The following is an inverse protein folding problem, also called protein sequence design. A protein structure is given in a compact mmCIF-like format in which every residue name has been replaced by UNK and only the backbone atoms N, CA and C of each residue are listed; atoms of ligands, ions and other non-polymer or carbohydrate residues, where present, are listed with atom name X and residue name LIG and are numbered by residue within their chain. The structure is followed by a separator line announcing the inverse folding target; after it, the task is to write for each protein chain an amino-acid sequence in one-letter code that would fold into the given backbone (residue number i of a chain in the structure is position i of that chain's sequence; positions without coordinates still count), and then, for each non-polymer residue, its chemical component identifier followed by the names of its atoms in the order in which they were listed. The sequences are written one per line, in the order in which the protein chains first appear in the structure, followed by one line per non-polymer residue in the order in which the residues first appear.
data_IF_378624150135
#
_entry.id   IF_378624150135
#
_cell.length_a   1.000
_cell.length_b   1.000
_cell.length_c   1.000
_cell.angle_alpha   90.00
_cell.angle_beta   90.00
_cell.angle_gamma   90.00
#
_symmetry.space_group_name_H-M   'P 1'
#
loop_
_entity.id
_entity.type
_entity.pdbx_description
1 polymer ?
#
# COMPACT_ATOMS: atom_id res chain seq x y z
N UNK A 1 11.40 12.98 -20.06
CA UNK A 1 10.54 13.59 -19.11
C UNK A 1 11.91 13.56 -17.71
N UNK A 2 12.38 12.05 -17.07
CA UNK A 2 13.37 12.38 -16.05
C UNK A 2 14.42 12.96 -16.38
N UNK A 3 15.06 12.30 -17.73
CA UNK A 3 15.97 13.12 -17.66
C UNK A 3 16.73 14.20 -18.28
N UNK A 4 15.06 14.73 -18.38
CA UNK A 4 15.24 16.20 -18.51
C UNK A 4 15.03 17.13 -17.32
N UNK A 5 14.85 16.50 -15.99
CA UNK A 5 14.26 17.03 -15.17
C UNK A 5 16.03 18.12 -14.55
N UNK A 6 15.16 18.82 -13.93
CA UNK A 6 16.40 19.99 -13.50
C UNK A 6 17.30 19.28 -12.49
N UNK A 7 17.95 19.76 -11.56
CA UNK A 7 18.71 19.75 -10.82
C UNK A 7 17.71 19.16 -9.07
N UNK A 8 16.75 19.51 -9.30
CA UNK A 8 15.93 19.25 -8.71
C UNK A 8 15.22 18.07 -8.39
N UNK A 9 15.19 17.54 -9.28
CA UNK A 9 15.16 16.45 -9.89
C UNK A 9 13.49 15.91 -9.80
N UNK A 10 13.15 15.03 -10.21
CA UNK A 10 11.29 14.58 -10.28
C UNK A 10 10.50 13.79 -8.83
N UNK A 11 9.29 13.65 -8.54
CA UNK A 11 8.92 13.30 -7.23
C UNK A 11 7.55 12.66 -8.19
N UNK A 12 7.52 11.69 -7.96
CA UNK A 12 6.18 10.84 -8.42
C UNK A 12 4.76 11.29 -7.51
N UNK A 13 3.83 11.86 -7.57
CA UNK A 13 3.08 11.32 -6.72
C UNK A 13 1.48 11.25 -6.95
N UNK A 14 0.84 10.56 -5.87
CA UNK A 14 -0.55 9.85 -5.78
C UNK A 14 -1.70 10.94 -5.52
N UNK A 15 -2.25 10.18 -4.98
CA UNK A 15 -3.67 11.02 -4.09
C UNK A 15 -2.95 11.93 -3.23
N UNK A 16 -1.83 12.26 -2.80
CA UNK A 16 -1.19 13.25 -2.22
C UNK A 16 -1.62 12.70 -0.47
N UNK A 17 -1.87 11.49 -0.28
CA UNK A 17 -2.16 11.17 1.54
C UNK A 17 -0.91 10.93 2.03
N UNK A 18 0.71 10.89 1.90
CA UNK A 18 1.06 10.84 2.94
C UNK A 18 1.09 11.91 3.74
N UNK A 19 1.73 11.80 4.94
CA UNK A 19 1.95 12.66 6.08
C UNK A 19 3.14 13.58 5.74
N UNK A 20 3.28 14.69 6.66
CA UNK A 20 4.41 15.83 5.92
C UNK A 20 3.67 16.44 4.80
N UNK A 21 5.47 16.72 4.27
CA UNK A 21 5.87 17.17 2.79
C UNK A 21 6.40 15.92 2.21
N UNK A 22 6.02 14.89 2.39
CA UNK A 22 7.04 13.85 1.41
C UNK A 22 6.42 13.61 0.23
N UNK A 23 5.33 14.23 -0.57
CA UNK A 23 4.44 14.06 -1.59
C UNK A 23 4.89 15.50 -2.10
N UNK A 24 5.56 16.61 -1.75
CA UNK A 24 6.11 17.80 -2.16
C UNK A 24 7.41 17.76 -2.64
N UNK A 25 7.23 18.65 -3.49
CA UNK A 25 9.20 18.94 -3.48
C UNK A 25 8.98 20.19 -4.31
N UNK A 26 9.53 21.47 -3.55
CA UNK A 26 9.35 22.43 -4.12
C UNK A 26 10.29 23.05 -5.13
N UNK A 27 9.96 23.56 -6.36
CA UNK A 27 10.88 23.73 -7.53
C UNK A 27 11.69 22.40 -8.29
N UNK A 28 11.04 21.23 -8.00
CA UNK A 28 10.90 19.68 -8.85
C UNK A 28 10.14 19.79 -9.94
N UNK A 29 10.37 18.80 -10.71
CA UNK A 29 9.07 18.42 -11.28
C UNK A 29 8.29 17.09 -10.66
N UNK A 30 6.90 17.19 -10.61
CA UNK A 30 6.03 16.54 -9.82
C UNK A 30 5.39 15.87 -10.90
N UNK A 31 5.48 14.30 -10.62
CA UNK A 31 4.81 13.58 -12.03
C UNK A 31 3.38 13.28 -10.96
N UNK A 32 2.33 13.66 -11.43
CA UNK A 32 0.77 13.22 -11.06
C UNK A 32 0.31 11.85 -11.85
N UNK A 33 0.49 11.03 -10.75
CA UNK A 33 0.92 9.79 -11.37
C UNK A 33 -0.60 9.40 -11.66
N UNK A 34 -1.98 9.64 -11.23
CA UNK A 34 -3.46 9.40 -11.02
C UNK A 34 -3.45 9.35 -12.56
N UNK A 35 -3.09 9.52 -13.39
CA UNK A 35 -3.54 9.51 -15.43
C UNK A 35 -2.67 8.27 -15.15
N UNK A 36 -2.22 7.41 -14.80
CA UNK A 36 -1.46 5.89 -14.51
C UNK A 36 -2.59 5.42 -14.15
N UNK A 37 -3.92 4.63 -14.02
CA UNK A 37 -5.06 3.92 -13.48
C UNK A 37 -5.57 2.89 -14.00
N UNK A 38 -5.05 2.23 -14.31
CA UNK A 38 -5.38 1.00 -15.50
C UNK A 38 -5.08 -0.25 -14.60
N UNK A 39 -6.12 -1.47 -14.57
CA UNK A 39 -5.78 -2.59 -13.34
C UNK A 39 -6.53 -3.93 -14.43
N UNK A 40 -5.84 -4.51 -14.20
CA UNK A 40 -6.17 -6.26 -14.46
C UNK A 40 -6.22 -6.95 -13.20
N UNK A 41 -7.48 -7.83 -12.79
CA UNK A 41 -8.02 -8.69 -12.25
C UNK A 41 -7.59 -10.42 -12.59
N UNK A 42 -6.71 -10.97 -12.12
CA UNK A 42 -6.93 -12.46 -12.74
C UNK A 42 -7.33 -12.76 -11.56
N UNK A 43 -8.20 -13.76 -12.32
CA UNK A 43 -9.05 -14.59 -10.76
C UNK A 43 -8.98 -15.59 -10.66
N UNK A 44 -8.02 -16.28 -11.83
CA UNK A 44 -7.36 -17.45 -11.42
C UNK A 44 -6.13 -17.73 -10.84
N UNK A 45 -5.27 -16.67 -10.79
CA UNK A 45 -4.06 -16.53 -9.89
C UNK A 45 -4.17 -16.17 -8.63
N UNK A 46 -5.44 -14.95 -8.57
CA UNK A 46 -6.02 -14.05 -7.45
C UNK A 46 -5.20 -13.19 -7.19
N UNK A 47 -4.50 -12.36 -8.33
CA UNK A 47 -3.70 -11.27 -7.97
C UNK A 47 -4.14 -9.96 -9.16
N UNK A 48 -3.94 -8.64 -9.02
CA UNK A 48 -3.95 -7.88 -9.56
C UNK A 48 -2.83 -6.91 -10.16
N UNK A 49 -2.60 -6.91 -11.40
CA UNK A 49 -1.61 -5.76 -11.77
C UNK A 49 -2.20 -4.87 -12.11
N UNK A 50 -1.73 -3.56 -11.99
CA UNK A 50 -2.16 -2.29 -11.60
C UNK A 50 -1.33 -1.34 -11.87
N UNK A 51 -1.57 -0.49 -12.81
CA UNK A 51 -0.65 0.92 -12.81
C UNK A 51 -0.50 1.68 -11.64
N UNK A 52 0.64 2.32 -11.38
CA UNK A 52 0.78 3.02 -9.41
C UNK A 52 0.31 3.79 -9.16
N UNK A 53 -0.89 4.60 -10.22
CA UNK A 53 -1.66 5.35 -9.48
C UNK A 53 -2.85 4.95 -9.47
N UNK A 54 -3.25 4.08 -10.04
CA UNK A 54 -4.61 3.14 -9.70
C UNK A 54 -4.90 3.29 -8.27
N UNK A 55 -6.01 3.74 -7.66
CA UNK A 55 -6.22 3.94 -6.69
C UNK A 55 -7.10 2.58 -5.74
N UNK A 56 -6.64 2.22 -4.50
CA UNK A 56 -7.30 0.83 -3.94
C UNK A 56 -8.69 0.86 -3.90
N UNK A 57 -9.17 2.27 -3.59
CA UNK A 57 -10.96 2.46 -3.97
C UNK A 57 -11.14 2.02 -5.17
N UNK A 58 -10.89 1.96 -6.25
CA UNK A 58 -11.16 1.61 -7.47
C UNK A 58 -10.97 0.25 -8.04
N UNK A 59 -9.94 -0.52 -7.10
CA UNK A 59 -9.55 -2.02 -7.27
C UNK A 59 -10.76 -2.52 -6.47
N UNK A 60 -10.68 -1.95 -5.21
CA UNK A 60 -11.64 -2.43 -4.34
C UNK A 60 -13.23 -2.68 -4.76
N UNK A 61 -13.81 -1.99 -5.04
CA UNK A 61 -14.72 -1.58 -6.23
C UNK A 61 -15.25 -2.92 -7.39
N UNK A 62 -14.33 -3.35 -7.34
CA UNK A 62 -13.86 -4.30 -8.87
C UNK A 62 -13.85 -5.28 -8.79
N UNK A 63 -12.69 -5.82 -7.31
CA UNK A 63 -12.49 -7.25 -6.73
C UNK A 63 -13.21 -7.50 -5.56
N UNK A 64 -14.19 -6.53 -4.96
CA UNK A 64 -15.36 -7.23 -3.96
C UNK A 64 -16.47 -8.31 -4.47
N UNK A 65 -16.60 -7.35 -5.64
CA UNK A 65 -17.59 -8.82 -5.97
C UNK A 65 -17.71 -9.68 -6.42
N UNK A 66 -16.64 -9.68 -7.30
CA UNK A 66 -15.79 -11.01 -7.65
C UNK A 66 -15.02 -12.03 -6.75
N UNK A 67 -15.55 -11.53 -5.34
CA UNK A 67 -14.55 -12.38 -4.06
C UNK A 67 -13.61 -11.74 -3.36
N UNK A 68 -13.02 -11.19 -3.86
CA UNK A 68 -11.82 -10.91 -2.93
C UNK A 68 -11.49 -9.82 -2.37
N UNK A 69 -10.45 -9.43 -1.77
CA UNK A 69 -9.95 -8.09 -1.17
C UNK A 69 -8.44 -7.84 -0.94
N UNK A 70 -8.11 -6.76 -0.78
CA UNK A 70 -6.31 -5.95 -0.75
C UNK A 70 -6.45 -6.63 0.69
N UNK A 71 -5.17 -7.61 0.45
CA UNK A 71 -4.85 -7.96 1.87
C UNK A 71 -4.18 -7.23 2.95
N UNK A 72 -3.86 -6.07 2.52
CA UNK A 72 -3.51 -5.07 3.38
C UNK A 72 -4.00 -3.53 2.47
N UNK A 73 -4.80 -2.83 3.85
CA UNK A 73 -5.44 -1.63 3.71
C UNK A 73 -4.88 -0.43 5.16
N UNK A 74 -4.50 0.54 4.33
CA UNK A 74 -4.19 1.63 5.05
C UNK A 74 -5.49 2.01 5.88
N UNK A 75 -5.56 3.61 6.86
CA UNK A 75 -6.40 3.47 7.39
C UNK A 75 -7.63 4.41 6.53
N UNK A 76 -7.40 4.32 5.20
CA UNK A 76 -7.95 5.08 4.30
C UNK A 76 -7.73 4.24 2.87
N UNK A 77 -9.01 3.65 2.25
CA UNK A 77 -8.71 3.23 0.89
C UNK A 77 -8.23 4.41 -0.15
N UNK A 78 -8.21 5.72 0.10
CA UNK A 78 -7.84 6.74 -1.05
C UNK A 78 -6.25 6.89 -1.19
N UNK A 79 -5.50 5.99 -1.12
CA UNK A 79 -4.29 5.65 -1.75
C UNK A 79 -4.17 5.35 -3.24
N UNK A 80 -2.88 5.32 -3.66
CA UNK A 80 -2.68 4.52 -5.18
C UNK A 80 -1.66 3.37 -4.97
N UNK A 81 -1.51 2.71 -5.44
CA UNK A 81 -1.18 1.31 -5.76
C UNK A 81 0.76 1.39 -5.54
N UNK A 82 1.16 2.79 -6.05
CA UNK A 82 2.42 2.88 -6.16
C UNK A 82 2.99 4.02 -4.73
N UNK A 83 1.81 4.66 -3.96
CA UNK A 83 2.24 5.34 -2.86
C UNK A 83 1.87 4.06 -1.82
N UNK A 84 0.88 2.98 -1.99
CA UNK A 84 0.94 1.93 -1.16
C UNK A 84 2.37 1.08 -1.25
N UNK A 85 2.75 0.88 -2.32
CA UNK A 85 4.39 0.14 -2.32
C UNK A 85 5.08 1.22 -1.61
N UNK A 86 5.15 2.49 -2.15
CA UNK A 86 6.47 3.00 -1.40
C UNK A 86 6.49 3.77 -0.14
N UNK A 87 5.35 3.69 0.48
CA UNK A 87 5.40 3.47 1.56
C UNK A 87 5.11 2.17 2.55
N UNK A 88 5.09 1.29 2.20
CA UNK A 88 4.86 0.30 2.77
C UNK A 88 3.91 0.03 3.74
N UNK A 89 2.76 0.54 2.96
CA UNK A 89 1.59 0.60 4.17
C UNK A 89 1.42 -0.32 5.07
N UNK A 90 0.58 -0.13 6.54
CA UNK A 90 -0.14 -0.87 7.17
C UNK A 90 -1.41 -0.58 7.22
N UNK A 91 -1.72 -2.25 7.76
CA UNK A 91 -3.15 -2.47 8.23
C UNK A 91 -3.55 -2.54 9.55
N UNK A 92 -4.83 -2.62 10.31
CA UNK A 92 -5.34 -3.29 11.30
C UNK A 92 -5.53 -4.75 11.43
N UNK A 93 -4.55 -5.25 10.66
CA UNK A 93 -4.16 -7.15 10.12
C UNK A 93 -2.74 -7.23 9.99
N UNK A 94 -1.80 -6.18 10.43
CA UNK A 94 -0.02 -6.22 10.22
C UNK A 94 0.49 -7.08 11.31
N UNK A 95 -0.43 -7.54 12.06
CA UNK A 95 0.17 -8.78 13.26
C UNK A 95 0.11 -10.16 12.12
N UNK A 96 -1.05 -10.53 11.79
CA UNK A 96 -1.36 -11.62 10.53
C UNK A 96 -0.37 -11.11 9.24
N UNK A 97 -1.00 -10.17 8.52
CA UNK A 97 -0.50 -9.49 6.99
C UNK A 97 0.78 -9.11 7.16
N UNK A 98 1.40 -8.09 7.31
CA UNK A 98 2.49 -7.89 7.67
C UNK A 98 2.03 -6.58 6.95
N UNK A 99 2.88 -5.85 5.99
CA UNK A 99 2.65 -4.75 5.12
C UNK A 99 2.39 -4.99 4.04
N UNK A 100 2.05 -3.86 2.96
CA UNK A 100 1.79 -4.25 1.46
C UNK A 100 2.56 -4.99 0.87
N UNK A 101 4.13 -4.48 0.82
CA UNK A 101 4.70 -4.93 0.12
C UNK A 101 5.55 -6.54 0.15
N UNK A 102 4.79 -7.21 1.33
CA UNK A 102 5.00 -8.98 1.36
C UNK A 102 3.76 -9.30 0.69
N UNK A 103 3.14 -8.83 0.06
CA UNK A 103 1.75 -9.16 -0.87
C UNK A 103 2.35 -8.76 -2.59
N UNK A 104 3.29 -8.25 -2.63
CA UNK A 104 3.88 -7.68 -3.86
C UNK A 104 4.40 -8.85 -4.81
N UNK A 105 4.29 -9.26 -6.28
CA UNK A 105 4.53 -10.22 -6.64
C UNK A 105 5.79 -9.72 -7.31
N UNK A 106 5.81 -8.79 -8.13
CA UNK A 106 6.72 -8.11 -9.07
C UNK A 106 6.22 -6.44 -9.39
N UNK A 107 7.35 -5.74 -9.68
CA UNK A 107 6.88 -3.76 -9.67
C UNK A 107 7.56 -3.41 -10.76
N UNK A 108 7.38 -2.58 -11.88
CA UNK A 108 8.04 -1.58 -12.87
C UNK A 108 8.21 -0.55 -12.22
N UNK A 109 9.83 -0.29 -12.44
CA UNK A 109 10.34 1.23 -11.97
C UNK A 109 11.40 1.99 -12.54
N UNK A 110 10.94 3.13 -12.55
CA UNK A 110 11.98 3.65 -13.76
C UNK A 110 12.90 4.34 -12.91
N UNK A 111 13.94 4.05 -13.18
CA UNK A 111 15.10 5.01 -12.18
C UNK A 111 15.38 6.27 -12.36
N UNK A 112 16.54 6.79 -11.55
CA UNK A 112 16.85 8.67 -12.06
C UNK A 112 17.44 8.63 -13.03
N UNK A 113 18.01 7.73 -14.34
CA UNK A 113 18.45 7.63 -15.53
C UNK A 113 17.24 7.43 -16.86
N UNK A 114 16.31 6.90 -16.20
CA UNK A 114 15.25 7.00 -17.53
C UNK A 114 15.46 5.13 -17.82
N UNK A 115 15.81 4.73 -17.17
CA UNK A 115 15.76 3.02 -17.32
C UNK A 115 14.57 1.94 -16.63
N UNK A 116 14.50 1.19 -17.42
CA UNK A 116 12.91 0.70 -16.52
C UNK A 116 13.53 -0.68 -16.07
N UNK A 117 12.72 -1.20 -14.76
CA UNK A 117 13.35 -2.05 -14.23
C UNK A 117 12.06 -2.70 -13.66
N UNK A 118 12.44 -4.43 -14.35
CA UNK A 118 11.42 -5.25 -13.74
C UNK A 118 11.60 -5.74 -12.11
N UNK A 119 11.56 -5.54 -11.43
CA UNK A 119 12.18 -5.97 -9.85
C UNK A 119 10.95 -7.08 -9.25
N UNK A 120 11.60 -8.22 -9.13
CA UNK A 120 10.53 -8.89 -8.00
C UNK A 120 11.64 -9.77 -6.65
N UNK A 121 10.91 -10.11 -6.08
CA UNK A 121 11.59 -10.48 -4.52
C UNK A 121 11.88 -11.21 -3.98
N UNK A 122 11.65 -12.34 -5.43
CA UNK A 122 12.46 -13.55 -5.79
C UNK A 122 13.55 -14.24 -6.04
N UNK A 123 13.52 -12.90 -7.70
CA UNK A 123 14.59 -12.68 -8.48
C UNK A 123 15.84 -12.56 -7.91
N UNK A 124 17.08 -13.39 -7.90
CA UNK A 124 18.42 -13.21 -6.30
C UNK A 124 18.91 -11.76 -7.42
N UNK A 125 18.36 -11.19 -8.68
CA UNK A 125 19.43 -10.28 -9.24
C UNK A 125 18.19 -8.58 -8.88
N UNK A 126 17.79 -9.09 -8.54
CA UNK A 126 16.71 -7.44 -8.28
C UNK A 126 15.74 -7.53 -7.08
N UNK A 127 15.81 -8.70 -6.23
CA UNK A 127 15.36 -8.31 -5.26
C UNK A 127 15.56 -7.22 -4.01
N UNK A 128 17.31 -7.32 -3.84
CA UNK A 128 17.90 -6.23 -3.07
C UNK A 128 17.22 -4.89 -3.63
N UNK A 129 16.98 -4.13 -4.84
CA UNK A 129 16.27 -3.16 -5.22
C UNK A 129 14.65 -3.46 -4.67
N UNK A 130 14.02 -4.53 -4.78
CA UNK A 130 12.81 -4.64 -4.78
C UNK A 130 12.50 -4.30 -3.61
N UNK A 131 13.27 -4.77 -2.49
CA UNK A 131 12.85 -4.38 -0.93
C UNK A 131 13.40 -2.52 -0.75
N UNK A 132 14.42 -2.37 -1.36
CA UNK A 132 15.02 -0.38 -1.27
C UNK A 132 14.07 0.02 -1.69
N UNK A 133 12.46 -0.77 -2.66
CA UNK A 133 11.80 0.60 -3.06
C UNK A 133 10.58 0.41 -2.59
N UNK A 134 10.32 -0.79 -1.72
CA UNK A 134 9.28 -1.19 -0.68
C UNK A 134 9.59 -0.31 0.67
N UNK A 135 8.81 0.58 0.77
CA UNK A 135 9.06 1.76 2.22
C UNK A 135 9.95 2.74 1.83
N UNK A 136 10.45 2.53 0.41
CA UNK A 136 11.42 3.21 -0.50
C UNK A 136 11.09 5.29 -0.55
N UNK A 137 10.00 5.56 -0.31
CA UNK A 137 9.45 6.63 -0.08
C UNK A 137 9.28 7.51 -1.73
N UNK A 138 9.81 6.48 -2.38
CA UNK A 138 9.95 6.71 -3.96
C UNK A 138 11.45 7.46 -4.24
N UNK A 139 12.72 7.30 -3.46
CA UNK A 139 13.81 7.42 -3.56
C UNK A 139 14.80 6.76 -4.22
N UNK A 140 14.07 5.73 -4.41
CA UNK A 140 15.08 4.43 -6.04
C UNK A 140 14.13 4.97 -7.00
N UNK A 141 13.01 5.73 -7.87
CA UNK A 141 12.78 5.76 -8.35
C UNK A 141 11.19 5.63 -8.70
N UNK A 142 10.66 5.75 -9.82
CA UNK A 142 8.69 5.78 -9.65
C UNK A 142 8.68 4.41 -10.32
N UNK A 143 7.95 3.93 -9.27
CA UNK A 143 7.08 3.40 -9.76
C UNK A 143 5.94 3.24 -10.48
N UNK A 144 5.67 2.58 -12.11
CA UNK A 144 4.68 2.78 -12.77
C UNK A 144 4.14 1.62 -12.89
N UNK A 145 3.73 0.38 -12.54
CA UNK A 145 3.01 -0.72 -12.64
C UNK A 145 3.68 -1.61 -11.27
N UNK A 146 2.38 -2.57 -10.82
CA UNK A 146 2.88 -3.91 -9.87
C UNK A 146 1.72 -5.10 -9.98
N UNK A 147 2.04 -5.70 -9.75
CA UNK A 147 1.61 -6.93 -9.29
C UNK A 147 1.40 -7.47 -8.26
N UNK A 148 0.47 -7.40 -7.12
CA UNK A 148 0.22 -8.00 -5.58
C UNK A 148 -1.07 -9.30 -5.98
N UNK A 149 -0.84 -10.03 -4.77
CA UNK A 149 -1.81 -10.77 -4.62
C UNK A 149 -3.26 -10.07 -4.07
N UNK A 150 -4.18 -11.15 -3.88
CA UNK A 150 -5.57 -10.92 -3.42
C UNK A 150 -5.85 -11.99 -1.98
N UNK A 151 -6.48 -11.16 -0.99
CA UNK A 151 -7.05 -12.33 -0.29
C UNK A 151 -8.90 -12.88 -1.37
N UNK A 152 -9.08 -13.76 -1.30
CA UNK A 152 -10.00 -14.31 -1.59
C UNK A 152 -11.24 -14.55 -0.27
N UNK A 153 -12.26 -14.06 -0.68
CA UNK A 153 -13.35 -13.41 0.84
C UNK A 153 -14.44 -14.08 0.26
N UNK A 154 -15.30 -14.24 1.50
CA UNK A 154 -16.76 -15.30 1.14
C UNK A 154 -18.21 -13.91 1.33
N UNK A 155 -17.63 -13.03 1.67
CA UNK A 155 -18.92 -12.14 2.29
C UNK A 155 -17.81 -10.90 2.15
N UNK A 156 -18.96 -9.44 2.01
CA UNK A 156 -18.20 -8.23 2.07
C UNK A 156 -18.45 -7.62 3.27
N UNK A 157 -19.29 -8.34 4.04
CA UNK A 157 -19.04 -7.89 5.90
C UNK A 157 -18.32 -8.65 6.49
N UNK A 158 -18.28 -8.14 7.83
CA UNK A 158 -17.00 -8.50 8.77
C UNK A 158 -18.25 -8.86 9.75
N UNK A 159 -17.79 -9.88 11.07
CA UNK A 159 -18.32 -9.98 12.14
C UNK A 159 -17.07 -9.11 12.99
N UNK A 160 -18.41 -8.45 14.04
CA UNK A 160 -17.04 -7.13 14.90
C UNK A 160 -17.57 -7.50 16.25
N UNK A 161 -16.37 -7.75 17.10
CA UNK A 161 -16.63 -7.89 18.53
C UNK A 161 -16.38 -6.29 18.79
N UNK A 162 -17.09 -5.73 19.73
CA UNK A 162 -17.29 -4.07 20.63
C UNK A 162 -16.76 -4.37 21.77
N UNK A 163 -15.81 -3.98 22.49
CA UNK A 163 -15.46 -4.13 24.10
C UNK A 163 -15.08 -2.57 24.40
N UNK A 164 -15.84 -2.53 25.82
CA UNK A 164 -14.89 -1.14 26.53
C UNK A 164 -14.09 -1.50 27.46
N UNK A 165 -13.22 -0.80 27.15
CA UNK A 165 -11.86 -0.83 28.13
C UNK A 165 -11.90 0.42 29.29
N UNK A 166 -10.98 0.19 30.13
CA UNK A 166 -10.94 0.96 31.35
C UNK A 166 -10.05 2.01 31.34
N UNK A 167 -8.77 1.25 30.87
CA UNK A 167 -7.61 2.46 30.78
C UNK A 167 -7.08 1.68 29.68
N UNK A 168 -6.12 2.43 29.15
CA UNK A 168 -4.87 1.81 28.39
C UNK A 168 -4.26 0.78 28.72
N UNK A 169 -4.16 0.25 30.08
CA UNK A 169 -3.33 -1.78 30.39
C UNK A 169 -4.33 -2.16 30.08
N UNK A 170 -5.54 -2.29 30.36
CA UNK A 170 -6.62 -3.18 29.83
C UNK A 170 -6.73 -2.97 28.57
N UNK A 171 -6.62 -2.19 27.24
CA UNK A 171 -6.94 -2.34 26.26
C UNK A 171 -5.62 -3.15 25.96
N UNK A 172 -4.67 -2.69 26.24
CA UNK A 172 -2.88 -3.34 25.69
C UNK A 172 -3.02 -5.05 26.40
N UNK A 173 -3.87 -5.30 27.37
CA UNK A 173 -4.15 -6.78 27.89
C UNK A 173 -4.93 -7.63 26.88
N UNK A 174 -5.68 -6.52 26.71
CA UNK A 174 -7.03 -7.49 25.56
C UNK A 174 -6.28 -7.35 24.32
N UNK A 175 -5.69 -6.80 24.17
CA UNK A 175 -5.45 -6.75 22.29
C UNK A 175 -4.17 -7.83 22.34
N UNK A 176 -3.79 -8.04 23.17
CA UNK A 176 -2.50 -9.27 23.21
C UNK A 176 -3.21 -10.42 23.66
N UNK A 177 -4.46 -10.51 24.30
CA UNK A 177 -4.80 -11.64 24.28
C UNK A 177 -5.70 -12.08 23.18
N UNK A 178 -6.50 -11.45 22.61
CA UNK A 178 -7.19 -11.28 21.45
C UNK A 178 -6.81 -11.61 19.98
N UNK A 179 -5.17 -11.18 19.95
CA UNK A 179 -4.59 -11.20 18.60
C UNK A 179 -4.45 -12.10 17.79
N UNK A 180 -4.38 -13.51 18.13
CA UNK A 180 -4.84 -15.13 17.22
C UNK A 180 -5.87 -14.95 17.11
N UNK A 181 -7.07 -14.52 17.28
CA UNK A 181 -8.58 -14.77 17.63
C UNK A 181 -9.21 -13.85 16.31
N UNK A 182 -8.18 -12.92 16.43
CA UNK A 182 -9.16 -11.95 15.40
C UNK A 182 -8.11 -11.71 13.77
N UNK A 183 -8.68 -11.23 13.24
CA UNK A 183 -7.94 -11.35 11.43
C UNK A 183 -7.19 -9.43 11.66
N UNK A 184 -8.06 -8.66 12.46
CA UNK A 184 -8.49 -7.37 12.55
C UNK A 184 -8.57 -6.52 13.91
N UNK A 185 -7.71 -5.93 14.10
CA UNK A 185 -7.63 -5.25 15.37
C UNK A 185 -7.41 -3.84 15.81
N UNK A 186 -8.05 -3.37 16.30
CA UNK A 186 -7.86 -1.43 16.37
C UNK A 186 -8.38 -1.26 17.73
N UNK A 187 -7.75 0.00 18.44
CA UNK A 187 -8.31 0.78 19.77
C UNK A 187 -8.42 2.06 19.09
N UNK A 188 -9.68 2.64 19.75
CA UNK A 188 -9.84 4.00 19.46
C UNK A 188 -9.62 4.71 21.17
N UNK A 189 -8.86 5.48 21.39
CA UNK A 189 -8.95 5.77 22.50
C UNK A 189 -9.37 7.75 22.58
N UNK A 190 -9.90 7.99 23.27
CA UNK A 190 -10.13 9.32 23.59
C UNK A 190 -9.35 9.96 24.84
N UNK A 191 -8.28 10.84 24.27
CA UNK A 191 -7.42 11.41 25.15
C UNK A 191 -7.92 12.79 25.58
N UNK A 192 -8.53 13.00 25.30
CA UNK A 192 -9.50 14.40 25.46
C UNK A 192 -10.81 14.66 26.62
N UNK A 193 -10.82 13.15 26.86
CA UNK A 193 -12.49 13.06 27.85
C UNK A 193 -11.97 13.19 29.00
N UNK A 194 -12.46 13.80 30.29
CA UNK A 194 -12.41 13.99 31.16
C UNK A 194 -11.81 12.93 32.28
#
# INVERSE_FOLDING_TARGET
AIQEAGPRGVLARGLGRSYGDAAQSGGATVFDMTGLHRFELDIDSGTVTADAGASIDEILRAIVPAGFFVPVTAGTRFVTVGGAIAADIHGKNHHVEGSFGSHVVSMRVVDGTGHELDLSPTDATTKDMFWATVGGMGLTGVIVEATFRLLAIETSSMSVDTVRCHDLDDVMARMIEGDDDYRYSVAWIDSVAP
#
